data_IF_368536591922
#
_entry.id   IF_368536591922
#
_cell.length_a   1.000
_cell.length_b   1.000
_cell.length_c   1.000
_cell.angle_alpha   90.00
_cell.angle_beta   90.00
_cell.angle_gamma   90.00
#
_symmetry.space_group_name_H-M   'P 1'
#
loop_
_entity.id
_entity.type
_entity.pdbx_description
1 polymer ?
#
# COMPACT_ATOMS: atom_id res chain seq x y z
N UNK A 1 32.20 -14.76 -14.27
CA UNK A 1 31.12 -14.19 -14.78
C UNK A 1 30.92 -12.76 -14.26
N UNK A 2 30.88 -11.36 -15.30
CA UNK A 2 30.34 -9.98 -14.64
C UNK A 2 29.13 -9.98 -13.81
N UNK A 3 29.53 -9.65 -12.83
CA UNK A 3 28.26 -9.62 -11.73
C UNK A 3 27.04 -8.73 -12.85
N UNK A 4 25.63 -9.24 -12.78
CA UNK A 4 24.58 -8.72 -13.52
C UNK A 4 23.68 -7.48 -11.82
N UNK A 5 23.74 -6.52 -12.65
CA UNK A 5 23.26 -5.68 -11.06
C UNK A 5 21.77 -4.66 -12.12
N UNK A 6 20.67 -5.49 -11.40
CA UNK A 6 19.44 -4.29 -11.71
C UNK A 6 19.39 -2.95 -11.22
N UNK A 7 19.37 -1.84 -11.90
CA UNK A 7 19.49 -0.34 -11.76
C UNK A 7 18.09 -0.17 -11.65
N UNK A 8 17.53 0.75 -10.98
CA UNK A 8 16.44 1.24 -10.69
C UNK A 8 16.36 2.59 -11.48
N UNK A 9 14.82 2.72 -12.18
CA UNK A 9 14.82 3.91 -13.43
C UNK A 9 13.61 5.10 -12.80
N UNK A 10 13.14 4.63 -11.64
CA UNK A 10 12.19 5.71 -10.97
C UNK A 10 12.60 7.13 -11.14
N UNK A 11 13.59 7.21 -10.63
CA UNK A 11 14.07 8.81 -10.54
C UNK A 11 15.37 9.08 -11.78
N UNK A 12 15.43 10.72 -12.57
CA UNK A 12 16.25 10.94 -13.21
C UNK A 12 17.28 10.61 -12.96
N UNK A 13 17.97 11.85 -11.67
CA UNK A 13 18.89 11.83 -11.32
C UNK A 13 19.45 10.81 -9.83
N UNK A 14 18.75 9.68 -9.58
CA UNK A 14 19.27 8.97 -8.22
C UNK A 14 18.53 7.45 -9.07
N UNK A 15 20.00 6.90 -7.92
CA UNK A 15 19.51 5.32 -8.48
C UNK A 15 20.03 4.47 -7.56
N UNK A 16 19.22 3.32 -7.36
CA UNK A 16 19.69 2.31 -6.03
C UNK A 16 19.96 0.74 -7.36
N UNK A 17 20.76 0.43 -6.86
CA UNK A 17 21.20 -0.89 -7.40
C UNK A 17 21.50 -1.96 -6.64
N UNK A 18 20.41 -3.33 -7.12
CA UNK A 18 20.64 -4.08 -6.01
C UNK A 18 21.31 -6.08 -7.10
N UNK A 19 22.33 -6.60 -6.83
CA UNK A 19 22.96 -7.57 -7.11
C UNK A 19 21.96 -8.64 -7.53
N UNK A 20 21.88 -8.97 -9.34
CA UNK A 20 21.36 -10.25 -9.70
C UNK A 20 21.90 -11.35 -8.98
N UNK A 21 21.36 -12.20 -8.43
CA UNK A 21 21.82 -13.19 -8.37
C UNK A 21 21.20 -14.81 -9.19
N UNK A 22 20.17 -14.11 -9.25
CA UNK A 22 19.76 -15.51 -10.57
C UNK A 22 17.92 -14.87 -10.88
N UNK A 23 17.45 -14.67 -12.38
CA UNK A 23 16.58 -14.22 -12.71
C UNK A 23 15.44 -15.42 -12.28
N UNK A 24 14.48 -15.31 -11.94
CA UNK A 24 13.32 -16.19 -11.86
C UNK A 24 12.38 -15.89 -12.94
N UNK A 25 11.78 -14.91 -13.23
CA UNK A 25 11.09 -14.53 -14.29
C UNK A 25 11.47 -13.16 -15.04
N UNK A 26 11.17 -12.93 -16.35
CA UNK A 26 11.30 -12.45 -17.11
C UNK A 26 10.14 -11.92 -18.47
N UNK A 27 9.54 -11.16 -18.51
CA UNK A 27 8.64 -10.81 -19.35
C UNK A 27 7.75 -9.89 -19.56
N UNK A 28 6.54 -10.22 -20.23
CA UNK A 28 5.57 -8.29 -20.38
C UNK A 28 4.25 -8.82 -20.17
N UNK A 29 3.97 -7.88 -19.31
CA UNK A 29 2.47 -8.17 -18.83
C UNK A 29 1.37 -7.74 -20.00
N UNK A 30 0.31 -7.28 -19.97
CA UNK A 30 -0.67 -6.44 -21.34
C UNK A 30 -0.29 -4.75 -20.58
N UNK A 31 0.05 -4.69 -19.40
CA UNK A 31 0.44 -3.66 -19.27
C UNK A 31 1.91 -2.92 -18.97
N UNK A 32 2.72 -3.67 -18.49
CA UNK A 32 4.19 -3.41 -18.10
C UNK A 32 5.15 -4.49 -18.47
N UNK A 33 6.40 -4.25 -18.31
CA UNK A 33 7.38 -5.25 -18.05
C UNK A 33 7.82 -5.46 -16.75
N UNK A 34 7.34 -6.96 -16.46
CA UNK A 34 7.86 -7.42 -15.25
C UNK A 34 9.18 -8.55 -14.94
N UNK A 35 9.81 -8.09 -13.65
CA UNK A 35 11.21 -9.20 -13.64
C UNK A 35 10.82 -9.40 -11.95
N UNK A 36 10.84 -10.52 -12.08
CA UNK A 36 11.87 -11.55 -10.62
C UNK A 36 12.92 -11.26 -10.32
N UNK A 37 13.80 -11.45 -9.54
CA UNK A 37 15.02 -12.06 -9.53
C UNK A 37 15.35 -12.34 -8.12
N UNK A 38 16.44 -13.42 -7.60
CA UNK A 38 16.58 -13.47 -6.37
C UNK A 38 18.08 -12.55 -6.28
N UNK A 39 18.08 -11.87 -4.97
CA UNK A 39 18.83 -10.81 -4.47
C UNK A 39 19.38 -11.18 -2.84
N UNK A 40 20.08 -11.59 -2.62
CA UNK A 40 21.08 -12.78 -1.71
C UNK A 40 20.70 -11.59 0.03
N UNK A 41 20.67 -10.36 -0.13
CA UNK A 41 19.94 -9.88 0.80
C UNK A 41 18.70 -9.66 1.56
N UNK A 42 17.79 -9.54 0.21
CA UNK A 42 16.53 -9.36 -0.04
C UNK A 42 15.20 -10.35 -0.16
N UNK A 43 15.80 -11.09 -0.71
CA UNK A 43 15.10 -12.51 -1.15
C UNK A 43 14.53 -12.07 -2.54
N UNK A 44 13.35 -12.94 -2.78
CA UNK A 44 13.14 -12.17 -3.83
C UNK A 44 12.33 -11.19 -4.17
N UNK A 45 12.79 -10.56 -5.28
CA UNK A 45 12.49 -9.03 -5.67
C UNK A 45 11.62 -8.97 -6.96
N UNK A 46 10.52 -8.07 -6.92
CA UNK A 46 9.35 -7.61 -8.14
C UNK A 46 10.11 -6.37 -8.40
N UNK A 47 10.20 -6.27 -9.74
CA UNK A 47 10.00 -4.70 -10.21
C UNK A 47 9.10 -5.13 -11.43
N UNK A 48 8.22 -3.64 -11.44
CA UNK A 48 7.76 -3.76 -12.79
C UNK A 48 8.39 -2.10 -13.50
N UNK A 49 8.49 -2.02 -14.76
CA UNK A 49 9.07 -0.78 -15.55
C UNK A 49 9.86 -0.91 -15.25
N UNK A 50 11.26 -1.43 -14.66
CA UNK A 50 12.54 -0.95 -13.62
C UNK A 50 12.36 -0.21 -12.70
N UNK A 51 11.24 -0.47 -11.88
CA UNK A 51 11.07 -0.02 -10.38
C UNK A 51 10.88 -0.93 -9.87
N UNK A 52 11.49 -0.86 -8.40
CA UNK A 52 10.92 -1.95 -6.92
C UNK A 52 9.41 -2.17 -6.74
N UNK A 53 8.94 -3.08 -6.61
CA UNK A 53 8.29 -2.85 -6.32
C UNK A 53 7.51 -3.54 -5.04
N UNK A 54 7.97 -4.63 -4.39
CA UNK A 54 8.27 -5.23 -3.54
C UNK A 54 9.61 -6.18 -3.42
N UNK A 55 9.78 -6.57 -1.83
CA UNK A 55 11.23 -7.89 -1.93
C UNK A 55 10.65 -8.52 -0.67
N UNK A 56 11.04 -9.63 -0.70
CA UNK A 56 10.82 -11.00 0.52
C UNK A 56 11.24 -10.31 1.73
N UNK A 57 12.42 -9.61 1.94
CA UNK A 57 13.15 -8.92 2.67
C UNK A 57 12.50 -7.86 3.45
N UNK A 58 12.24 -7.07 3.06
CA UNK A 58 11.32 -6.08 3.51
C UNK A 58 10.29 -5.35 3.44
N UNK A 59 9.13 -5.91 2.61
CA UNK A 59 7.62 -5.90 1.89
C UNK A 59 6.91 -5.56 3.43
N UNK A 60 7.41 -6.43 4.62
CA UNK A 60 6.38 -6.10 5.99
C UNK A 60 6.43 -5.03 6.50
N UNK A 61 7.89 -3.71 6.18
CA UNK A 61 7.61 -2.10 6.10
C UNK A 61 6.44 -2.20 6.24
N UNK A 62 6.01 -1.90 4.57
CA UNK A 62 5.11 -1.27 4.15
C UNK A 62 3.67 -2.04 3.96
N UNK A 63 3.90 -3.39 4.44
CA UNK A 63 2.47 -3.98 3.94
C UNK A 63 1.37 -3.92 5.29
N UNK A 64 2.67 -4.26 6.37
CA UNK A 64 1.71 -4.02 7.60
C UNK A 64 1.36 -2.34 8.06
N UNK A 65 1.88 -1.07 7.42
CA UNK A 65 1.71 -0.57 8.21
C UNK A 65 0.53 0.34 7.61
N UNK A 66 0.52 0.29 6.03
CA UNK A 66 -0.79 0.49 4.89
C UNK A 66 -2.34 -0.71 5.16
N UNK A 67 -1.91 -1.81 5.94
CA UNK A 67 -3.21 -2.63 6.07
C UNK A 67 -3.67 -2.21 7.63
N UNK A 68 -2.49 -2.71 9.06
CA UNK A 68 -2.56 -2.69 10.42
C UNK A 68 -3.58 -0.88 10.86
N UNK A 69 -2.38 0.26 10.19
CA UNK A 69 -2.68 1.44 10.90
C UNK A 69 -4.55 1.74 10.72
N UNK A 70 -5.10 1.93 9.21
CA UNK A 70 -6.45 2.08 9.26
C UNK A 70 -7.28 0.91 9.60
N UNK A 71 -7.17 -0.33 9.74
CA UNK A 71 -7.91 -1.44 9.94
C UNK A 71 -7.88 -1.21 11.59
N UNK A 72 -6.59 -0.80 12.29
CA UNK A 72 -6.52 -1.07 14.17
C UNK A 72 -7.42 -0.03 13.94
N UNK A 73 -7.38 1.48 13.83
CA UNK A 73 -7.90 2.76 13.62
C UNK A 73 -9.07 2.53 13.74
N UNK A 74 -10.12 1.64 12.89
CA UNK A 74 -11.34 1.76 12.42
C UNK A 74 -11.93 0.79 13.69
N UNK A 75 -11.39 0.47 14.55
CA UNK A 75 -11.25 -0.68 15.50
C UNK A 75 -12.87 -2.11 15.36
N UNK A 76 -13.42 -1.46 14.21
CA UNK A 76 -14.30 -2.61 13.97
C UNK A 76 -14.64 -3.31 12.60
N UNK A 77 -13.66 -2.99 11.56
CA UNK A 77 -13.82 -2.71 10.33
C UNK A 77 -14.20 -4.37 9.95
N UNK A 78 -15.06 -4.46 8.82
CA UNK A 78 -15.64 -5.52 8.61
C UNK A 78 -15.86 -5.95 7.13
N UNK A 79 -15.57 -4.83 6.29
CA UNK A 79 -15.48 -4.42 4.72
C UNK A 79 -14.62 -3.90 4.60
N UNK A 80 -13.64 -4.84 4.07
CA UNK A 80 -11.78 -3.80 3.10
C UNK A 80 -11.98 -3.89 1.90
N UNK A 81 -12.09 -3.04 1.38
CA UNK A 81 -11.75 -2.30 -0.03
C UNK A 81 -9.90 -2.26 -0.32
N UNK A 82 -9.15 -3.20 -1.53
CA UNK A 82 -8.24 -3.24 -1.52
C UNK A 82 -8.16 -2.36 -3.32
N UNK A 83 -7.52 -1.65 -3.78
CA UNK A 83 -6.96 -1.49 -4.89
C UNK A 83 -5.69 -1.45 -5.31
N UNK A 84 -5.45 -2.37 -6.33
CA UNK A 84 -3.88 -2.82 -6.60
C UNK A 84 -3.69 -4.12 -5.71
N UNK A 85 -2.27 -4.05 -5.29
CA UNK A 85 -1.93 -4.86 -4.48
C UNK A 85 -1.82 -6.10 -5.20
N UNK A 86 -1.43 -6.38 -6.33
CA UNK A 86 -1.52 -7.27 -6.65
C UNK A 86 -0.39 -8.67 -6.28
N UNK A 87 0.80 -8.29 -5.82
CA UNK A 87 1.31 -9.35 -4.60
C UNK A 87 0.84 -9.62 -3.70
N UNK A 88 -0.21 -9.23 -3.47
CA UNK A 88 -1.23 -10.14 -2.00
C UNK A 88 -0.78 -9.86 -0.83
N UNK A 89 0.00 -9.16 -0.71
CA UNK A 89 0.57 -8.84 0.37
C UNK A 89 0.13 -7.80 1.37
N UNK A 90 -0.68 -6.79 1.01
CA UNK A 90 -2.12 -6.03 1.89
C UNK A 90 -2.98 -7.01 1.76
N UNK A 91 -3.47 -7.88 0.89
CA UNK A 91 -4.68 -8.75 1.43
C UNK A 91 -4.33 -9.72 2.06
N UNK A 92 -2.99 -10.48 2.44
CA UNK A 92 -2.78 -10.62 3.57
C UNK A 92 -2.47 -10.07 4.91
N UNK A 93 -2.36 -9.19 5.16
CA UNK A 93 -2.25 -8.42 6.38
C UNK A 93 -3.85 -8.31 6.87
N UNK A 94 -4.19 -7.53 6.01
CA UNK A 94 -5.76 -7.25 6.16
C UNK A 94 -6.44 -8.39 6.45
N UNK A 95 -6.26 -9.71 5.74
CA UNK A 95 -6.99 -11.10 6.56
C UNK A 95 -6.59 -11.50 7.53
N UNK A 96 -5.43 -10.70 8.37
CA UNK A 96 -5.27 -11.02 9.68
C UNK A 96 -5.97 -10.52 10.66
N UNK A 97 -6.80 -9.57 10.37
CA UNK A 97 -8.16 -8.85 11.11
C UNK A 97 -9.24 -9.77 10.65
N UNK A 98 -10.17 -9.50 11.44
CA UNK A 98 -11.79 -10.04 12.09
C UNK A 98 -12.90 -9.80 11.07
N UNK A 99 -12.02 -8.89 9.60
CA UNK A 99 -13.01 -8.77 8.41
C UNK A 99 -13.76 -9.72 7.96
N UNK A 100 -14.94 -9.43 7.71
CA UNK A 100 -15.56 -10.40 6.74
C UNK A 100 -15.71 -10.44 5.54
N UNK A 101 -15.34 -9.42 5.00
CA UNK A 101 -14.63 -9.70 3.49
C UNK A 101 -13.56 -8.73 3.01
N UNK A 102 -12.71 -9.03 2.68
CA UNK A 102 -11.52 -8.38 1.64
C UNK A 102 -11.86 -8.29 0.02
N UNK A 103 -11.98 -7.11 -0.94
CA UNK A 103 -12.45 -6.89 -1.71
C UNK A 103 -11.19 -6.62 -2.31
N UNK A 104 -10.45 -7.29 -3.48
CA UNK A 104 -9.26 -6.99 -3.85
C UNK A 104 -9.48 -6.53 -5.61
N UNK A 105 -9.93 -5.15 -6.13
CA UNK A 105 -9.71 -4.82 -7.28
C UNK A 105 -8.13 -4.48 -7.79
N UNK A 106 -7.44 -5.67 -8.83
CA UNK A 106 -6.60 -5.77 -9.76
C UNK A 106 -6.64 -5.05 -11.05
N UNK A 107 -6.04 -4.64 -11.47
CA UNK A 107 -5.76 -4.31 -13.02
C UNK A 107 -5.02 -5.70 -13.92
N UNK A 108 -4.02 -5.96 -13.44
CA UNK A 108 -3.34 -6.89 -13.79
C UNK A 108 -3.38 -8.08 -13.44
N UNK A 109 -3.93 -9.12 -13.94
CA UNK A 109 -4.47 -10.36 -13.82
C UNK A 109 -2.93 -10.68 -13.82
N UNK A 110 -1.98 -10.48 -14.48
CA UNK A 110 -0.38 -11.49 -14.76
C UNK A 110 0.06 -11.01 -13.49
N UNK A 111 -0.02 -9.44 -12.77
CA UNK A 111 0.67 -9.61 -11.80
C UNK A 111 0.88 -10.61 -10.57
N UNK A 112 -0.54 -11.10 -10.37
CA UNK A 112 -1.35 -11.67 -9.45
C UNK A 112 -0.53 -13.18 -9.43
N UNK A 113 -0.68 -13.86 -10.82
CA UNK A 113 -0.50 -15.26 -11.72
C UNK A 113 1.22 -15.33 -11.27
N UNK A 114 2.02 -14.14 -11.41
CA UNK A 114 3.64 -14.06 -11.24
C UNK A 114 4.01 -14.07 -9.83
N UNK A 115 3.29 -13.47 -9.10
CA UNK A 115 3.58 -13.59 -7.49
C UNK A 115 3.38 -14.53 -7.11
N UNK A 116 1.95 -14.94 -7.54
CA UNK A 116 1.74 -16.58 -6.74
C UNK A 116 2.64 -17.76 -7.19
N UNK A 117 3.58 -17.41 -8.29
CA UNK A 117 3.93 -18.51 -8.37
C UNK A 117 5.59 -18.16 -8.30
N UNK A 118 5.83 -17.25 -8.36
CA UNK A 118 7.26 -17.26 -7.89
C UNK A 118 7.75 -16.24 -6.60
N UNK A 119 6.84 -15.83 -5.71
CA UNK A 119 6.93 -14.96 -4.49
C UNK A 119 5.46 -15.29 -3.82
N UNK A 120 5.28 -16.72 -3.45
CA UNK A 120 4.62 -16.88 -2.97
C UNK A 120 4.32 -16.57 -1.11
N UNK A 121 5.18 -16.44 -0.69
CA UNK A 121 5.41 -16.19 0.77
C UNK A 121 4.94 -14.54 0.61
N UNK A 122 4.33 -13.83 -0.21
CA UNK A 122 3.81 -12.50 0.33
C UNK A 122 2.33 -12.84 -0.06
N UNK A 123 1.51 -12.89 -0.48
CA UNK A 123 0.13 -13.52 -0.31
C UNK A 123 -0.25 -14.40 0.96
N UNK A 124 1.24 -15.42 0.91
CA UNK A 124 0.59 -16.21 1.94
C UNK A 124 -0.75 -17.73 1.72
N UNK A 125 -1.30 -17.65 0.74
CA UNK A 125 -2.29 -18.19 0.58
C UNK A 125 -3.72 -17.43 0.54
N UNK A 126 -3.27 -16.25 0.98
CA UNK A 126 -4.31 -15.22 0.76
C UNK A 126 -5.20 -14.88 -0.44
N UNK A 127 -5.07 -14.89 -1.12
CA UNK A 127 -5.71 -15.18 -2.57
C UNK A 127 -6.80 -16.20 -2.59
N UNK A 128 -6.50 -17.14 -2.07
CA UNK A 128 -7.98 -18.13 -1.79
C UNK A 128 -8.44 -18.37 -0.16
N UNK A 129 -7.80 -17.19 0.26
CA UNK A 129 -9.04 -17.07 1.60
C UNK A 129 -10.60 -16.90 1.21
N UNK A 130 -10.97 -17.61 2.00
CA UNK A 130 -12.81 -17.90 1.69
C UNK A 130 -13.52 -16.54 2.33
N UNK A 131 -12.95 -15.42 3.03
CA UNK A 131 -12.81 -14.26 2.73
C UNK A 131 -12.42 -12.61 2.13
N UNK A 132 -11.50 -13.34 1.14
CA UNK A 132 -11.44 -13.00 -0.03
C UNK A 132 -12.33 -12.80 -1.09
N UNK A 133 -12.18 -11.73 -1.70
CA UNK A 133 -13.08 -11.28 -3.31
C UNK A 133 -11.62 -10.88 -4.13
N UNK A 134 -11.11 -11.25 -4.77
CA UNK A 134 -10.11 -10.88 -5.82
C UNK A 134 -10.76 -10.68 -7.39
N UNK A 135 -11.07 -9.56 -8.21
CA UNK A 135 -11.46 -9.22 -8.86
C UNK A 135 -10.51 -8.41 -9.63
N UNK A 136 -10.53 -8.77 -11.30
CA UNK A 136 -9.26 -8.18 -12.30
C UNK A 136 -10.35 -6.84 -13.21
N UNK A 137 -10.26 -6.17 -12.97
CA UNK A 137 -10.80 -4.91 -13.35
C UNK A 137 -10.38 -3.99 -12.74
N UNK A 138 -10.40 -2.52 -14.00
CA UNK A 138 -10.22 -1.24 -13.55
C UNK A 138 -10.62 -0.48 -12.29
N UNK A 139 -9.87 -0.55 -11.30
CA UNK A 139 -10.06 0.24 -9.80
C UNK A 139 -11.17 1.42 -10.29
N UNK A 140 -11.06 2.48 -11.09
CA UNK A 140 -11.45 3.76 -11.11
C UNK A 140 -12.80 3.62 -11.76
N UNK A 141 -13.33 2.44 -12.35
CA UNK A 141 -14.58 2.11 -12.83
C UNK A 141 -15.10 1.09 -11.85
N UNK A 142 -14.74 0.91 -11.16
CA UNK A 142 -15.06 0.06 -9.96
C UNK A 142 -15.68 1.07 -9.22
N UNK A 143 -14.84 1.95 -8.33
CA UNK A 143 -15.20 3.11 -7.47
C UNK A 143 -16.54 3.83 -8.14
N UNK A 144 -16.53 3.96 -9.55
CA UNK A 144 -17.25 4.47 -9.74
C UNK A 144 -19.10 4.31 -9.89
N UNK A 145 -18.58 2.95 -10.50
CA UNK A 145 -20.26 2.29 -10.59
C UNK A 145 -20.61 1.75 -9.55
N UNK A 146 -19.84 1.42 -8.44
CA UNK A 146 -20.50 0.52 -7.28
C UNK A 146 -20.95 0.88 -6.33
N UNK A 147 -22.16 0.40 -5.67
CA UNK A 147 -23.22 0.75 -4.75
C UNK A 147 -22.66 0.07 -3.42
N UNK A 148 -21.42 -0.78 -3.45
CA UNK A 148 -21.00 -1.39 -2.62
C UNK A 148 -20.19 0.06 -1.96
N UNK A 149 -20.45 -0.48 0.32
CA UNK A 149 -19.55 -0.05 1.01
C UNK A 149 -18.57 -0.36 1.76
N UNK A 150 -17.74 0.58 2.05
CA UNK A 150 -16.55 0.05 2.73
C UNK A 150 -16.15 0.60 3.83
N UNK A 151 -15.59 -0.23 5.19
CA UNK A 151 -15.22 0.83 6.40
C UNK A 151 -13.58 1.06 6.16
N UNK A 152 -12.97 0.33 5.46
CA UNK A 152 -11.82 0.53 5.02
C UNK A 152 -11.27 0.42 3.62
N UNK A 153 -10.86 1.73 2.72
CA UNK A 153 -10.34 1.98 1.61
C UNK A 153 -8.70 1.93 1.77
N UNK A 154 -7.98 0.58 1.12
CA UNK A 154 -6.76 0.66 0.92
C UNK A 154 -6.18 1.22 -0.59
N UNK A 155 -5.36 2.07 -1.40
CA UNK A 155 -5.63 2.59 -2.48
C UNK A 155 -3.35 1.77 -2.41
N UNK A 156 -3.09 0.84 -2.88
CA UNK A 156 -1.97 -0.01 -3.20
C UNK A 156 -1.63 0.20 -4.77
N UNK A 157 -1.54 0.85 -5.15
CA UNK A 157 -1.06 1.15 -6.46
C UNK A 157 0.23 1.23 -6.68
N UNK A 158 0.85 1.02 -7.83
CA UNK A 158 2.08 1.35 -8.25
C UNK A 158 2.12 3.61 -8.43
N UNK A 159 3.28 3.49 -8.42
CA UNK A 159 3.48 5.17 -8.45
C UNK A 159 3.07 5.74 -9.64
N UNK A 160 2.76 7.28 -9.81
CA UNK A 160 1.35 7.98 -10.54
C UNK A 160 2.16 8.12 -11.98
N UNK A 161 2.69 6.95 -12.53
CA UNK A 161 3.18 6.82 -13.87
C UNK A 161 2.86 5.68 -14.57
N UNK A 162 2.06 5.54 -15.81
CA UNK A 162 1.79 4.67 -16.70
C UNK A 162 0.66 4.28 -16.03
N UNK A 163 -0.35 3.15 -15.95
CA UNK A 163 -1.64 2.80 -15.42
C UNK A 163 -1.87 3.81 -14.20
N UNK A 164 -0.62 3.80 -13.05
CA UNK A 164 -1.38 4.00 -11.87
C UNK A 164 -1.75 5.67 -11.78
N UNK A 165 -1.20 6.44 -12.85
CA UNK A 165 -1.61 7.98 -13.12
C UNK A 165 -2.62 8.27 -12.36
N UNK A 166 -3.41 7.91 -13.13
CA UNK A 166 -5.51 7.66 -12.95
C UNK A 166 -5.57 7.84 -11.85
N UNK A 167 -5.01 6.56 -10.51
CA UNK A 167 -5.47 7.18 -9.12
C UNK A 167 -5.11 7.66 -8.63
N UNK A 168 -4.87 8.63 -8.90
CA UNK A 168 -4.50 9.81 -8.39
C UNK A 168 -5.42 11.14 -8.95
N UNK A 169 -6.86 11.37 -9.36
CA UNK A 169 -7.15 12.69 -9.70
C UNK A 169 -8.39 12.59 -8.59
N UNK A 170 -9.07 13.85 -8.51
CA UNK A 170 -9.88 14.40 -7.63
C UNK A 170 -11.13 13.27 -7.66
N UNK A 171 -11.90 12.96 -9.09
CA UNK A 171 -13.02 12.58 -9.11
C UNK A 171 -12.82 11.12 -8.44
N UNK A 172 -11.57 9.97 -8.73
CA UNK A 172 -11.34 9.06 -8.51
C UNK A 172 -11.27 9.00 -6.69
N UNK A 173 -10.83 10.06 -5.87
CA UNK A 173 -10.66 10.24 -4.72
C UNK A 173 -12.52 10.43 -3.90
N UNK A 174 -13.35 11.31 -4.66
CA UNK A 174 -14.26 11.31 -4.46
C UNK A 174 -15.33 10.07 -4.44
N UNK A 175 -14.94 9.34 -5.31
CA UNK A 175 -15.89 8.22 -5.61
C UNK A 175 -15.32 7.09 -4.22
N UNK A 176 -14.36 7.66 -4.07
CA UNK A 176 -13.67 6.24 -3.04
C UNK A 176 -14.49 6.84 -1.65
N UNK A 177 -14.69 8.22 -1.32
CA UNK A 177 -15.17 8.80 -0.29
C UNK A 177 -16.49 8.38 -0.34
N UNK A 178 -17.44 8.69 -1.44
CA UNK A 178 -18.73 7.87 -1.89
C UNK A 178 -18.84 6.57 -1.14
N UNK A 179 -17.84 5.45 -1.25
CA UNK A 179 -18.03 4.12 -1.37
C UNK A 179 -17.68 4.01 0.62
N UNK A 180 -17.02 4.72 1.28
CA UNK A 180 -16.82 4.72 2.73
C UNK A 180 -17.98 4.61 3.36
N UNK A 181 -18.21 3.67 4.39
CA UNK A 181 -19.72 3.99 5.83
C UNK A 181 -18.63 5.12 6.29
N UNK A 182 -20.41 5.65 6.81
CA UNK A 182 -20.09 7.22 7.93
C UNK A 182 -18.46 6.81 8.57
N UNK A 183 -18.08 5.98 9.04
CA UNK A 183 -17.16 6.32 10.41
C UNK A 183 -15.97 5.85 9.10
N UNK A 184 -15.65 5.92 8.03
CA UNK A 184 -15.01 4.53 7.03
C UNK A 184 -13.32 5.33 6.84
N UNK A 185 -12.39 5.06 6.24
CA UNK A 185 -11.14 5.61 6.59
C UNK A 185 -10.43 5.19 4.80
N UNK A 186 -9.85 6.42 4.50
CA UNK A 186 -9.12 6.00 2.92
C UNK A 186 -7.78 6.02 4.03
N UNK A 187 -6.96 5.17 2.82
CA UNK A 187 -5.44 5.12 2.94
C UNK A 187 -5.04 4.62 1.69
N UNK A 188 -4.10 5.56 1.18
CA UNK A 188 -3.32 5.27 0.02
C UNK A 188 -1.85 5.49 -0.03
N UNK A 189 -0.84 4.60 -0.63
CA UNK A 189 0.19 4.97 -0.92
C UNK A 189 0.46 6.60 -1.74
N UNK A 190 1.57 7.06 -1.38
CA UNK A 190 1.91 8.32 -1.97
C UNK A 190 3.68 8.80 -2.05
N UNK A 191 4.18 7.96 -2.24
CA UNK A 191 5.74 7.67 -2.63
C UNK A 191 6.29 8.05 -1.42
N UNK A 192 7.88 8.03 -1.91
CA UNK A 192 8.91 8.63 -0.74
C UNK A 192 8.92 9.93 -0.83
N UNK A 193 8.52 10.39 0.09
CA UNK A 193 8.24 12.12 -0.04
C UNK A 193 9.70 12.82 -0.08
N UNK A 194 10.65 12.61 0.34
CA UNK A 194 11.98 13.39 0.22
C UNK A 194 12.19 13.45 -1.60
N UNK A 195 11.91 12.44 -2.25
CA UNK A 195 11.89 12.54 -3.82
C UNK A 195 10.85 12.87 -4.01
N UNK A 196 9.80 12.75 -3.64
CA UNK A 196 8.22 12.51 -4.52
C UNK A 196 7.23 13.62 -3.58
N UNK A 197 7.99 14.90 -3.26
CA UNK A 197 6.96 15.95 -2.52
C UNK A 197 5.84 16.43 -2.70
N UNK A 198 5.64 16.39 -4.55
CA UNK A 198 4.71 17.16 -4.87
C UNK A 198 3.50 16.38 -4.92
N UNK A 199 3.77 15.15 -4.80
CA UNK A 199 2.85 13.89 -4.78
C UNK A 199 1.89 13.82 -3.47
N UNK A 200 3.00 13.91 -2.07
CA UNK A 200 2.21 13.40 -1.01
C UNK A 200 1.38 14.84 -0.69
N UNK A 201 2.41 16.26 -1.18
CA UNK A 201 1.45 17.51 -0.89
C UNK A 201 0.28 16.98 -1.70
N UNK A 202 0.25 16.89 -2.91
CA UNK A 202 -1.44 16.54 -3.45
C UNK A 202 -2.31 15.62 -3.58
N UNK A 203 -1.53 14.60 -2.58
CA UNK A 203 -2.33 13.32 -1.84
C UNK A 203 -2.92 14.20 -1.26
N UNK A 204 -2.70 14.83 0.21
CA UNK A 204 -3.06 15.78 1.18
C UNK A 204 -4.01 16.44 0.85
N UNK A 205 -3.61 17.13 -0.14
CA UNK A 205 -4.82 18.34 -0.45
C UNK A 205 -6.02 17.82 -0.71
N UNK A 206 -6.14 16.66 -1.91
CA UNK A 206 -7.56 15.75 -2.02
C UNK A 206 -8.04 15.40 -0.93
N UNK A 207 -7.48 14.65 0.08
CA UNK A 207 -7.64 13.82 1.29
C UNK A 207 -8.32 15.28 2.30
N UNK A 208 -7.90 16.31 2.50
CA UNK A 208 -8.46 17.80 3.02
C UNK A 208 -10.02 18.30 2.53
N UNK A 209 -9.67 17.99 1.19
CA UNK A 209 -11.11 18.86 0.59
C UNK A 209 -12.20 17.65 0.89
N UNK A 210 -11.92 16.31 1.03
CA UNK A 210 -13.31 15.27 1.29
C UNK A 210 -12.82 15.11 2.68
N UNK A 211 -12.39 14.85 3.37
CA UNK A 211 -12.44 14.42 4.67
C UNK A 211 -12.44 15.30 6.08
N UNK A 212 -13.18 15.30 7.23
CA UNK A 212 -12.93 15.80 8.88
C UNK A 212 -11.78 15.69 8.74
N UNK A 213 -10.98 14.33 8.72
CA UNK A 213 -9.59 14.59 9.40
C UNK A 213 -8.84 13.93 7.84
N UNK A 214 -7.79 14.78 7.65
CA UNK A 214 -6.43 14.13 6.88
C UNK A 214 -5.26 14.26 7.37
N UNK A 215 -4.54 13.52 6.80
CA UNK A 215 -3.41 13.49 7.65
C UNK A 215 -2.16 12.92 6.76
N UNK A 216 -0.81 12.82 6.74
CA UNK A 216 0.24 11.55 5.71
C UNK A 216 0.52 10.97 7.37
N UNK A 217 0.57 9.77 6.85
CA UNK A 217 1.44 9.24 7.72
C UNK A 217 3.29 8.45 7.11
N UNK A 218 3.50 7.78 7.93
CA UNK A 218 5.18 7.39 7.80
C UNK A 218 5.21 6.06 7.71
N UNK A 219 6.12 5.20 6.82
CA UNK A 219 7.09 4.40 7.78
C UNK A 219 8.76 4.06 6.53
N UNK A 220 9.47 2.99 7.28
CA UNK A 220 10.82 2.65 6.38
C UNK A 220 10.51 1.81 6.07
N UNK A 221 11.13 1.87 4.28
CA UNK A 221 11.23 1.00 3.73
C UNK A 221 12.46 0.36 2.99
N UNK A 222 13.38 -0.69 3.46
CA UNK A 222 14.67 -0.16 3.13
C UNK A 222 15.06 -0.22 1.80
N UNK A 223 14.38 -0.89 0.55
CA UNK A 223 14.51 -0.86 -1.15
C UNK A 223 13.50 0.29 -1.51
N UNK A 224 12.60 1.23 -0.77
CA UNK A 224 12.23 2.47 -1.19
C UNK A 224 13.28 3.59 -0.33
N UNK A 225 14.12 3.72 -1.66
CA UNK A 225 15.56 4.29 -1.00
C UNK A 225 14.99 5.89 -1.27
N UNK A 226 16.02 6.61 -0.36
CA UNK A 226 15.81 8.04 -0.15
C UNK A 226 14.78 8.98 0.88
N UNK A 227 14.17 7.80 1.61
CA UNK A 227 13.42 9.14 3.03
C UNK A 227 12.33 7.65 3.09
N UNK A 228 11.16 8.47 3.73
CA UNK A 228 10.27 7.89 4.14
C UNK A 228 9.27 7.70 3.34
N UNK A 229 8.97 6.47 3.22
CA UNK A 229 7.48 5.70 2.34
C UNK A 229 6.57 6.59 3.24
N UNK A 230 5.54 7.31 2.49
CA UNK A 230 4.12 8.32 3.19
C UNK A 230 3.23 7.46 2.70
N UNK A 231 2.07 7.75 3.49
CA UNK A 231 0.71 6.89 3.10
C UNK A 231 -0.46 8.24 3.52
N UNK A 232 -1.23 8.60 2.44
CA UNK A 232 -2.17 9.77 2.99
C UNK A 232 -3.08 8.85 3.63
N UNK A 233 -3.69 9.89 4.68
CA UNK A 233 -5.18 9.57 5.53
C UNK A 233 -5.93 10.47 5.06
N UNK A 234 -7.21 9.89 4.95
CA UNK A 234 -8.65 9.98 4.97
C UNK A 234 -9.52 9.47 6.18
N UNK A 235 -10.36 10.22 6.58
CA UNK A 235 -11.70 10.00 7.36
C UNK A 235 -12.63 10.92 8.00
N UNK A 236 -14.05 10.56 7.72
CA UNK A 236 -15.14 11.10 7.87
C UNK A 236 -15.67 11.60 9.44
N UNK A 237 -14.13 11.17 10.36
CA UNK A 237 -14.06 11.45 11.85
C UNK A 237 -12.65 11.67 12.34
N UNK A 238 -12.33 12.27 13.44
CA UNK A 238 -11.00 12.93 13.74
C UNK A 238 -10.18 11.32 15.03
N UNK A 239 -11.48 10.89 15.17
CA UNK A 239 -11.54 10.09 16.11
C UNK A 239 -10.46 8.65 15.85
N UNK A 240 -10.69 8.19 14.86
CA UNK A 240 -9.70 6.90 14.25
C UNK A 240 -8.36 7.49 14.70
N UNK A 241 -8.08 8.84 13.96
CA UNK A 241 -6.44 9.01 14.39
C UNK A 241 -6.10 9.68 15.57
N UNK A 242 -6.66 9.89 16.89
CA UNK A 242 -6.74 9.82 17.87
C UNK A 242 -6.60 8.59 18.84
N UNK A 243 -7.03 7.75 17.87
CA UNK A 243 -6.70 5.90 19.11
C UNK A 243 -5.37 6.11 19.80
N UNK A 244 -5.21 5.89 21.26
CA UNK A 244 -4.15 5.98 22.04
C UNK A 244 -3.11 4.08 21.69
N UNK A 245 -1.91 4.03 22.35
CA UNK A 245 -1.25 3.37 22.31
C UNK A 245 -1.85 1.95 23.04
N UNK A 246 -2.18 2.62 24.50
CA UNK A 246 -3.47 1.87 25.15
C UNK A 246 -4.59 0.74 24.46
N UNK A 247 -5.35 2.14 23.95
CA UNK A 247 -6.11 1.38 23.10
C UNK A 247 -6.15 0.76 21.92
N UNK A 248 -4.88 0.86 21.45
CA UNK A 248 -4.40 -0.31 19.60
C UNK A 248 -3.91 -1.51 20.93
N UNK A 249 -3.19 -1.30 21.53
CA UNK A 249 -2.73 -2.39 22.11
C UNK A 249 -4.62 -3.22 22.64
N UNK A 250 -5.17 -2.97 23.08
CA UNK A 250 -6.42 -3.94 23.83
C UNK A 250 -6.92 -4.28 22.43
N UNK A 251 -6.79 -3.50 21.35
CA UNK A 251 -7.34 -3.80 19.80
C UNK A 251 -6.89 -4.89 19.23
N UNK A 252 -5.60 -5.28 19.14
CA UNK A 252 -4.82 -6.22 18.73
C UNK A 252 -4.57 -7.57 19.80
N UNK A 253 -5.12 -7.33 21.35
CA UNK A 253 -4.40 -8.56 22.03
C UNK A 253 -4.97 -9.72 21.98
N UNK A 254 -5.88 -10.01 20.88
CA UNK A 254 -6.79 -11.19 20.49
C UNK A 254 -6.26 -11.66 19.19
N UNK A 255 -5.63 -11.19 18.77
CA UNK A 255 -5.11 -10.97 16.43
C UNK A 255 -3.94 -11.97 16.99
N UNK A 256 -3.53 -12.41 15.81
CA UNK A 256 -2.11 -13.02 15.60
C UNK A 256 -1.81 -12.47 14.68
N UNK A 257 -1.43 -11.16 14.86
CA UNK A 257 -0.46 -9.97 13.81
C UNK A 257 0.62 -10.90 13.34
N UNK A 258 1.04 -11.58 13.97
CA UNK A 258 2.51 -11.77 13.62
C UNK A 258 3.57 -10.59 13.29
N UNK A 259 3.42 -9.47 13.26
CA UNK A 259 4.09 -8.29 13.03
C UNK A 259 5.13 -8.37 13.21
N UNK A 260 6.35 -7.81 12.50
CA UNK A 260 7.62 -7.60 12.09
C UNK A 260 8.14 -6.29 12.42
N UNK A 261 6.90 -4.81 11.62
CA UNK A 261 6.93 -3.80 11.96
C UNK A 261 5.95 -2.96 13.20
N UNK A 262 4.58 -3.71 12.46
CA UNK A 262 3.70 -3.05 13.49
C UNK A 262 3.55 -3.44 14.82
N UNK A 263 3.35 -2.42 15.99
CA UNK A 263 3.66 -2.22 16.94
C UNK A 263 2.54 -0.95 17.18
N UNK A 264 1.74 -0.76 18.40
CA UNK A 264 1.05 -0.04 19.23
C UNK A 264 1.77 1.17 19.12
N UNK A 265 3.04 1.23 19.77
CA UNK A 265 3.46 2.69 19.65
C UNK A 265 4.32 3.11 18.14
N UNK A 266 4.60 1.98 16.80
CA UNK A 266 5.26 2.19 15.56
C UNK A 266 3.56 2.90 14.86
N UNK A 267 2.46 2.79 15.45
CA UNK A 267 1.12 2.96 14.66
C UNK A 267 0.91 4.71 15.01
N UNK A 268 1.48 5.01 16.64
CA UNK A 268 1.11 6.55 17.02
C UNK A 268 2.18 6.97 16.47
N UNK A 269 3.23 6.83 16.48
CA UNK A 269 4.69 7.43 16.21
C UNK A 269 4.45 7.77 14.73
N UNK A 270 3.73 7.19 13.92
CA UNK A 270 4.03 7.03 12.17
C UNK A 270 3.31 8.40 11.83
N UNK A 271 2.14 8.96 12.55
CA UNK A 271 1.65 10.51 12.61
C UNK A 271 2.76 11.49 12.97
N UNK A 272 3.34 10.97 13.54
CA UNK A 272 4.60 12.85 13.74
C UNK A 272 5.97 12.59 12.44
N UNK A 273 5.04 13.35 12.11
CA UNK A 273 6.17 14.01 10.50
C UNK A 273 7.12 14.43 10.63
N UNK A 274 8.21 14.12 10.42
CA UNK A 274 8.88 14.96 10.06
C UNK A 274 9.48 16.32 9.79
N UNK A 275 9.43 17.26 9.69
CA UNK A 275 9.52 18.91 9.66
C UNK A 275 9.03 19.41 8.23
N UNK A 276 9.87 18.56 7.29
CA UNK A 276 9.41 18.71 6.25
C UNK A 276 8.65 18.08 4.80
N UNK A 277 8.23 16.88 5.62
CA UNK A 277 6.50 16.51 4.88
C UNK A 277 5.66 17.05 6.00
N UNK A 278 6.00 17.46 7.13
CA UNK A 278 4.52 18.49 7.73
C UNK A 278 4.63 19.80 6.94
N UNK A 279 5.83 20.64 6.12
CA UNK A 279 5.57 21.86 5.82
C UNK A 279 5.16 22.04 4.51
N UNK A 280 5.15 20.32 3.67
CA UNK A 280 5.01 19.98 2.46
C UNK A 280 3.17 20.03 2.34
N UNK A 281 2.72 19.52 3.68
CA UNK A 281 1.14 19.54 3.70
C UNK A 281 0.39 21.27 3.89
N UNK A 282 1.29 22.30 4.04
CA UNK A 282 0.78 23.14 3.90
C UNK A 282 1.02 24.36 2.58
N UNK A 283 1.64 23.69 1.85
CA UNK A 283 1.79 24.38 0.85
C UNK A 283 0.72 24.27 -0.33
#
# INVERSE_FOLDING_TARGET
>A
MSDRWFSEKLHPTYRQALLIDEVLFEGRTAFQEAVIFRNSRFGRVLTLDGVVQTTEGDEFCYHEMIAHVPVVAHGDAKRVLIIGGGDGGVLREVLKHPVKRAVMIELDETVVTICRDYMPSLSDGAFDNPRADVRFMDGIKFVAETDETFDVIIIDSTDPIGPGEVLFTPEFYANCARCLTERGILVTQSGVTFMQQAEAAQTYKRMKSLFVDASLYVTQVPTYAAGFMTFGWGSHSAAPRQTTVEEITRRIAKLDLAARYYTPETHVASFALPGYIAKSMSA
#
